data_IF_324959969780
#
_entry.id   IF_324959969780
#
_cell.length_a   1.000
_cell.length_b   1.000
_cell.length_c   1.000
_cell.angle_alpha   90.00
_cell.angle_beta   90.00
_cell.angle_gamma   90.00
#
_symmetry.space_group_name_H-M   'P 1'
#
loop_
_entity.id
_entity.type
_entity.pdbx_description
1 polymer ?
#
# COMPACT_ATOMS: atom_id res chain seq x y z
N UNK A 1 -4.22 14.17 -9.41
CA UNK A 1 -3.19 13.20 -9.56
C UNK A 1 -3.49 12.25 -8.86
N UNK A 2 -3.41 11.36 -8.86
CA UNK A 2 -4.01 9.96 -8.13
C UNK A 2 -3.62 9.70 -6.43
N UNK A 3 -3.71 9.74 -5.38
CA UNK A 3 -3.92 9.69 -4.14
C UNK A 3 -4.32 8.60 -3.61
N UNK A 4 -3.01 8.13 -2.44
CA UNK A 4 -3.46 7.43 -1.68
C UNK A 4 -4.06 7.93 -0.41
N UNK A 5 -4.90 7.61 0.25
CA UNK A 5 -4.95 8.02 1.98
C UNK A 5 -5.26 6.88 3.03
N UNK A 6 -3.98 7.26 3.37
CA UNK A 6 -3.59 6.11 4.54
C UNK A 6 -4.58 6.24 5.62
N UNK A 7 -5.71 5.16 6.10
CA UNK A 7 -6.56 5.35 7.19
C UNK A 7 -6.22 4.68 8.25
N UNK A 8 -6.03 5.01 9.38
CA UNK A 8 -6.45 4.04 11.00
C UNK A 8 -7.28 4.00 11.48
N UNK A 9 -8.83 2.83 11.42
CA UNK A 9 -10.03 3.03 11.41
C UNK A 9 -10.67 4.40 10.51
N UNK A 10 -11.87 5.16 10.76
CA UNK A 10 -12.42 5.62 10.39
C UNK A 10 -11.39 7.60 10.12
N UNK A 11 -10.16 7.54 10.78
CA UNK A 11 -9.38 8.07 10.87
C UNK A 11 -8.09 8.70 9.88
N UNK A 12 -8.40 9.62 9.28
CA UNK A 12 -7.40 9.49 8.33
C UNK A 12 -5.64 10.33 8.96
N UNK A 13 -4.92 8.90 8.33
CA UNK A 13 -3.74 10.03 9.33
C UNK A 13 -2.82 10.13 7.92
N UNK A 14 -2.95 9.76 6.71
CA UNK A 14 -1.44 11.09 5.93
C UNK A 14 -2.39 10.21 4.62
N UNK A 15 -2.07 11.68 3.50
CA UNK A 15 -2.45 11.25 2.15
C UNK A 15 -1.01 11.29 1.06
N UNK A 16 -1.16 10.64 0.26
CA UNK A 16 0.35 10.10 -0.62
C UNK A 16 0.09 10.48 -2.41
N UNK A 17 0.78 11.45 -2.51
CA UNK A 17 0.41 12.04 -3.76
C UNK A 17 1.31 10.28 -4.73
N UNK A 18 0.37 9.87 -5.39
CA UNK A 18 1.37 8.91 -6.45
C UNK A 18 1.65 9.42 -7.62
N UNK A 19 3.20 9.78 -8.22
CA UNK A 19 3.84 10.48 -9.33
C UNK A 19 3.24 8.82 -10.36
N UNK A 20 3.28 9.37 -11.63
CA UNK A 20 3.47 8.44 -12.71
C UNK A 20 4.93 8.38 -12.80
N UNK A 21 5.11 6.95 -12.90
CA UNK A 21 6.37 5.95 -13.14
C UNK A 21 7.39 6.09 -11.73
N UNK A 22 6.39 6.49 -10.47
CA UNK A 22 7.30 6.35 -9.35
C UNK A 22 6.75 5.25 -8.60
N UNK A 23 7.07 4.46 -7.70
CA UNK A 23 6.92 3.42 -7.02
C UNK A 23 6.59 3.99 -5.40
N UNK A 24 5.89 3.52 -4.52
CA UNK A 24 5.79 3.51 -3.25
C UNK A 24 5.51 2.11 -2.48
N UNK A 25 6.75 2.20 -1.51
CA UNK A 25 6.75 1.69 -0.30
C UNK A 25 6.17 1.58 0.85
N UNK A 26 5.62 0.74 1.29
CA UNK A 26 4.53 0.07 2.36
C UNK A 26 5.12 -1.17 3.44
N UNK A 27 5.40 -0.45 4.30
CA UNK A 27 5.82 -1.22 5.44
C UNK A 27 6.06 -1.02 7.35
N UNK A 28 6.85 -1.58 8.25
CA UNK A 28 6.94 -0.99 9.38
C UNK A 28 8.29 -0.35 9.39
N UNK A 29 9.49 -0.57 8.77
CA UNK A 29 10.57 0.07 8.70
C UNK A 29 10.35 1.88 7.82
N UNK A 30 11.27 2.54 8.74
CA UNK A 30 10.99 3.68 8.46
C UNK A 30 11.90 4.29 6.91
N UNK A 31 12.49 3.45 6.43
CA UNK A 31 12.76 3.65 5.11
C UNK A 31 11.74 3.13 4.01
N UNK A 32 10.35 2.92 4.39
CA UNK A 32 9.79 3.25 3.49
C UNK A 32 8.72 4.53 3.15
N UNK A 33 8.69 4.48 1.88
CA UNK A 33 7.28 5.65 1.91
C UNK A 33 6.28 6.00 2.88
N UNK A 34 5.18 4.93 2.76
CA UNK A 34 4.59 4.40 4.09
C UNK A 34 4.76 3.73 5.13
N UNK A 35 5.50 4.78 6.45
CA UNK A 35 5.93 3.89 7.07
C UNK A 35 4.27 3.36 8.23
N UNK A 36 3.83 2.64 8.81
CA UNK A 36 2.98 1.62 9.89
C UNK A 36 3.41 0.53 10.60
N UNK A 37 3.43 1.65 11.50
CA UNK A 37 4.06 0.99 12.96
C UNK A 37 3.70 0.04 13.50
N UNK A 38 3.44 -1.25 13.18
CA UNK A 38 2.22 -2.07 14.04
C UNK A 38 3.32 -3.47 13.49
N UNK A 39 3.58 -4.14 14.44
CA UNK A 39 4.16 -5.55 14.42
C UNK A 39 3.45 -6.83 13.35
N UNK A 40 1.88 -6.48 12.97
CA UNK A 40 1.62 -7.11 11.79
C UNK A 40 1.95 -6.81 10.34
N UNK A 41 2.45 -5.89 10.28
CA UNK A 41 3.46 -5.43 9.25
C UNK A 41 5.01 -5.45 9.03
N UNK A 42 5.15 -6.45 8.19
CA UNK A 42 6.34 -7.04 7.66
C UNK A 42 7.37 -5.65 7.66
N UNK A 43 8.96 -5.52 7.81
CA UNK A 43 9.48 -4.30 7.56
C UNK A 43 9.45 -3.57 6.59
N UNK A 44 9.58 -4.29 4.78
CA UNK A 44 9.16 -4.07 4.12
C UNK A 44 7.93 -4.92 3.16
N UNK A 45 6.75 -4.71 3.50
CA UNK A 45 5.42 -5.38 3.16
C UNK A 45 5.06 -5.15 1.88
N UNK A 46 4.67 -4.33 1.51
CA UNK A 46 4.10 -4.00 0.03
C UNK A 46 4.75 -2.52 -0.44
N UNK A 47 4.69 -2.64 -1.71
CA UNK A 47 4.68 -1.98 -3.03
C UNK A 47 3.79 -1.41 -3.55
N UNK A 48 3.68 -0.03 -4.51
CA UNK A 48 2.59 0.25 -5.20
C UNK A 48 3.45 0.89 -6.81
N UNK A 49 3.45 -0.19 -7.72
CA UNK A 49 4.58 0.26 -8.69
C UNK A 49 3.75 1.21 -9.49
N UNK A 50 4.34 2.00 -10.14
CA UNK A 50 3.25 2.72 -11.47
C UNK A 50 3.62 1.66 -12.98
N UNK A 51 2.51 1.55 -13.07
CA UNK A 51 2.63 0.62 -15.05
C UNK A 51 1.96 1.99 -15.90
N UNK A 52 2.80 2.99 -16.51
CA UNK A 52 1.80 3.58 -17.33
C UNK A 52 1.19 4.88 -16.51
N UNK A 53 -0.06 4.40 -16.81
CA UNK A 53 -1.01 5.66 -16.11
C UNK A 53 -1.75 4.79 -15.06
N UNK A 54 -1.68 2.99 -15.08
CA UNK A 54 -1.83 2.32 -13.83
C UNK A 54 -0.72 2.26 -12.86
N UNK A 55 -1.57 1.85 -11.62
CA UNK A 55 -1.00 1.33 -10.14
C UNK A 55 -1.48 0.21 -10.10
N UNK A 56 0.16 -0.88 -9.26
CA UNK A 56 -0.32 -2.35 -8.74
C UNK A 56 0.51 -2.49 -7.67
N UNK A 57 -0.78 -3.08 -6.66
CA UNK A 57 -0.37 -3.04 -5.79
C UNK A 57 0.77 -4.73 -5.25
N UNK A 58 1.43 -4.85 -5.14
CA UNK A 58 2.63 -5.99 -4.75
C UNK A 58 2.91 -6.08 -3.68
N UNK A 59 2.31 -7.73 -3.08
CA UNK A 59 2.92 -8.21 -1.88
C UNK A 59 4.50 -8.47 -1.65
N UNK A 60 4.90 -8.11 -0.82
CA UNK A 60 6.82 -8.28 -1.11
C UNK A 60 7.14 -9.60 0.09
N UNK A 61 6.15 -10.70 0.34
CA UNK A 61 5.94 -12.09 0.85
C UNK A 61 5.86 -11.53 2.15
N UNK A 62 5.14 -10.64 2.97
CA UNK A 62 4.95 -10.49 4.11
C UNK A 62 4.61 -11.38 4.80
N UNK A 63 4.35 -11.14 6.04
CA UNK A 63 4.09 -12.36 7.13
C UNK A 63 2.66 -12.75 7.43
N UNK A 64 1.53 -11.75 6.88
CA UNK A 64 0.04 -11.62 7.23
C UNK A 64 -0.62 -11.31 5.85
N UNK A 65 0.70 -10.89 5.36
CA UNK A 65 -0.16 -10.47 3.33
C UNK A 65 -1.22 -9.33 3.15
N UNK A 66 -1.30 -8.75 2.26
CA UNK A 66 -2.12 -7.80 1.90
C UNK A 66 -2.91 -8.26 1.17
N UNK A 67 -4.16 -7.32 1.81
CA UNK A 67 -5.90 -7.32 1.26
C UNK A 67 -6.05 -6.33 0.39
N UNK A 68 -6.79 -6.32 -0.73
CA UNK A 68 -7.73 -5.74 -1.49
C UNK A 68 -9.11 -5.92 -1.08
N UNK A 69 -9.74 -4.95 -0.85
CA UNK A 69 -11.59 -5.19 -0.58
C UNK A 69 -11.78 -6.34 0.21
N UNK A 70 -10.83 -6.79 1.25
CA UNK A 70 -10.81 -7.48 1.96
C UNK A 70 -10.33 -9.01 1.34
N UNK A 71 -10.38 -9.15 0.17
CA UNK A 71 -9.29 -10.48 -0.39
C UNK A 71 -7.86 -10.18 -0.25
N UNK A 72 -7.14 -11.27 -0.06
CA UNK A 72 -5.88 -11.80 0.01
C UNK A 72 -5.14 -11.50 -1.14
N UNK A 73 -4.31 -10.79 -1.53
CA UNK A 73 -3.55 -10.76 -2.79
C UNK A 73 -2.26 -10.90 -2.68
N UNK A 74 -1.47 -11.25 -3.89
CA UNK A 74 -0.16 -11.15 -3.66
C UNK A 74 -0.06 -10.00 -4.47
N UNK A 75 -0.97 -9.67 -5.81
CA UNK A 75 -0.87 -8.56 -7.12
C UNK A 75 -2.16 -8.09 -7.15
N UNK A 76 -2.58 -6.80 -7.26
CA UNK A 76 -3.75 -6.45 -7.54
C UNK A 76 -3.65 -5.01 -8.24
N UNK A 77 -4.05 -5.13 -9.30
CA UNK A 77 -4.51 -3.49 -10.44
C UNK A 77 -5.21 -2.65 -9.40
N UNK A 78 -5.15 -1.68 -9.01
CA UNK A 78 -5.91 -0.73 -8.23
C UNK A 78 -6.57 0.15 -9.42
N UNK A 79 -7.85 0.28 -8.92
CA UNK A 79 -8.71 1.24 -9.33
C UNK A 79 -9.34 2.28 -8.10
N UNK A 80 -10.03 2.83 -8.48
CA UNK A 80 -10.12 4.31 -7.86
C UNK A 80 -11.33 3.95 -6.61
N UNK A 81 -11.10 3.62 -4.94
CA UNK A 81 -12.01 3.04 -4.27
C UNK A 81 -11.85 1.81 -3.61
N UNK A 82 -10.58 1.31 -4.15
CA UNK A 82 -10.05 0.50 -3.56
C UNK A 82 -9.54 0.63 -2.35
N UNK A 83 -9.60 -0.35 -1.18
CA UNK A 83 -9.56 -0.49 0.09
C UNK A 83 -8.23 -1.42 0.10
N UNK A 84 -6.78 -0.50 0.20
CA UNK A 84 -5.81 -2.01 0.60
C UNK A 84 -5.48 -1.97 2.40
N UNK A 85 -5.30 -3.26 2.50
CA UNK A 85 -5.42 -3.52 3.86
C UNK A 85 -3.96 -4.23 4.05
N UNK A 86 -2.82 -3.85 5.23
CA UNK A 86 -1.58 -5.18 5.44
C UNK A 86 -1.74 -5.28 6.61
N UNK A 87 -1.21 -6.62 6.79
CA UNK A 87 -0.95 -7.29 8.06
C UNK A 87 -2.39 -7.91 8.63
#
# INVERSE_FOLDING_TARGET
MPNITLKFKDSVIGRYPIEKGKSLAIGRRKDNDIVIDNLAVSGHHAKIDAAGDAFVLVDLQSKNGSFVNEQLVSSHWLKDGDVISVG
#
